data_IF_119748047430
#
_entry.id   IF_119748047430
#
_cell.length_a   1.000
_cell.length_b   1.000
_cell.length_c   1.000
_cell.angle_alpha   90.00
_cell.angle_beta   90.00
_cell.angle_gamma   90.00
#
_symmetry.space_group_name_H-M   'P 1'
#
loop_
_entity.id
_entity.type
_entity.pdbx_description
1 polymer ?
#
# COMPACT_ATOMS: atom_id res chain seq x y z
N UNK A 1 4.35 -30.11 16.36
CA UNK A 1 4.74 -29.93 14.61
C UNK A 1 5.45 -28.49 14.06
N UNK A 2 6.02 -27.78 13.37
CA UNK A 2 6.22 -26.63 13.58
C UNK A 2 5.10 -26.16 12.41
N UNK A 3 4.61 -24.88 12.84
CA UNK A 3 3.37 -24.22 12.63
C UNK A 3 3.80 -23.20 11.52
N UNK A 4 3.56 -23.37 10.31
CA UNK A 4 3.68 -23.05 9.27
C UNK A 4 2.73 -22.13 9.05
N UNK A 5 3.21 -20.57 8.83
CA UNK A 5 2.41 -19.38 8.53
C UNK A 5 3.06 -18.88 7.22
N UNK A 6 2.06 -18.70 6.10
CA UNK A 6 2.13 -18.19 4.88
C UNK A 6 1.94 -16.36 4.85
N UNK A 7 2.46 -15.35 4.31
CA UNK A 7 1.91 -14.06 4.56
C UNK A 7 2.15 -13.87 3.17
N UNK A 8 0.98 -13.04 2.56
CA UNK A 8 0.58 -12.53 1.41
C UNK A 8 0.34 -11.16 1.27
N UNK A 9 1.21 -10.55 0.17
CA UNK A 9 0.74 -8.97 0.10
C UNK A 9 0.33 -9.08 -1.72
N UNK A 10 -0.99 -8.86 -1.52
CA UNK A 10 -1.81 -9.04 -2.86
C UNK A 10 -2.37 -7.43 -3.59
N UNK A 11 -1.44 -6.95 -3.86
CA UNK A 11 -1.25 -6.36 -5.52
C UNK A 11 -2.49 -6.59 -6.91
N UNK A 12 -2.54 -5.41 -7.77
CA UNK A 12 -3.47 -5.83 -9.10
C UNK A 12 -2.66 -6.39 -9.77
N UNK A 13 -1.56 -6.76 -9.87
CA UNK A 13 -0.40 -7.45 -10.73
C UNK A 13 0.25 -8.13 -10.64
N UNK A 14 0.59 -8.16 -8.96
CA UNK A 14 1.63 -9.57 -8.65
C UNK A 14 1.25 -9.58 -6.73
N UNK A 15 1.36 -10.83 -6.59
CA UNK A 15 0.92 -11.19 -5.32
C UNK A 15 2.46 -11.32 -4.73
N UNK A 16 3.26 -10.69 -3.32
CA UNK A 16 4.72 -10.64 -2.82
C UNK A 16 4.22 -11.56 -1.91
N UNK A 17 5.08 -12.63 -1.72
CA UNK A 17 5.11 -13.52 -0.66
C UNK A 17 6.27 -13.27 0.92
N UNK A 18 6.45 -13.95 2.09
CA UNK A 18 7.28 -13.37 2.51
C UNK A 18 8.49 -13.43 2.37
N UNK A 19 8.55 -14.62 1.68
CA UNK A 19 9.89 -15.63 1.82
C UNK A 19 10.75 -14.55 0.14
N UNK A 20 10.21 -13.57 -0.45
CA UNK A 20 10.72 -12.34 -1.28
C UNK A 20 10.01 -13.29 -2.27
N UNK A 21 9.52 -14.14 -2.91
CA UNK A 21 8.78 -14.97 -3.99
C UNK A 21 7.49 -13.86 -4.50
N UNK A 22 7.57 -13.30 -5.71
CA UNK A 22 6.45 -12.51 -6.35
C UNK A 22 5.82 -14.00 -7.59
N UNK A 23 4.53 -13.70 -7.78
CA UNK A 23 3.61 -14.36 -8.47
C UNK A 23 2.64 -13.50 -9.08
N UNK A 24 2.91 -13.65 -10.56
CA UNK A 24 1.68 -12.36 -11.21
C UNK A 24 0.53 -13.08 -11.01
N UNK A 25 -0.19 -11.68 -10.85
CA UNK A 25 -2.15 -11.86 -10.80
C UNK A 25 -2.65 -10.96 -11.65
N UNK A 26 -3.66 -11.00 -12.62
CA UNK A 26 -4.33 -10.56 -13.11
C UNK A 26 -5.83 -9.85 -12.40
N UNK A 27 -5.97 -8.49 -11.82
CA UNK A 27 -6.80 -8.61 -11.23
C UNK A 27 -8.24 -8.78 -11.85
N UNK A 28 -8.23 -8.31 -13.16
CA UNK A 28 -9.20 -8.09 -13.92
C UNK A 28 -9.42 -9.50 -14.98
N UNK A 29 -8.66 -10.92 -14.45
CA UNK A 29 -9.02 -12.15 -14.68
C UNK A 29 -10.17 -12.79 -15.04
N UNK A 30 -10.90 -13.80 -15.23
CA UNK A 30 -11.18 -14.99 -14.68
C UNK A 30 -11.47 -15.58 -13.67
N UNK A 31 -12.71 -15.55 -12.73
CA UNK A 31 -12.66 -15.97 -11.69
C UNK A 31 -11.34 -17.03 -11.08
N UNK A 32 -11.53 -17.83 -12.24
CA UNK A 32 -10.57 -18.94 -11.97
C UNK A 32 -9.28 -19.07 -12.49
N UNK A 33 -8.49 -17.82 -12.90
CA UNK A 33 -7.30 -17.84 -13.21
C UNK A 33 -7.00 -16.85 -12.10
N UNK A 34 -8.02 -15.89 -11.08
CA UNK A 34 -7.52 -15.24 -9.78
C UNK A 34 -7.34 -16.67 -8.99
N UNK A 35 -8.26 -17.70 -8.36
CA UNK A 35 -8.31 -18.49 -8.36
C UNK A 35 -6.92 -19.45 -7.92
N UNK A 36 -7.03 -19.89 -9.18
CA UNK A 36 -5.39 -20.31 -9.64
C UNK A 36 -3.88 -19.87 -8.78
N UNK A 37 -3.88 -18.02 -9.29
CA UNK A 37 -3.21 -17.52 -9.03
C UNK A 37 -3.08 -17.07 -7.54
N UNK A 38 -3.82 -17.46 -6.72
CA UNK A 38 -3.99 -17.06 -5.49
C UNK A 38 -3.36 -18.26 -4.78
N UNK A 39 -3.96 -19.82 -5.36
CA UNK A 39 -3.90 -20.85 -4.85
C UNK A 39 -1.90 -21.22 -4.99
N UNK A 40 -1.16 -20.69 -6.05
CA UNK A 40 -0.18 -20.61 -6.45
C UNK A 40 0.93 -20.12 -5.44
N UNK A 41 0.18 -18.76 -5.14
CA UNK A 41 1.20 -17.80 -4.22
C UNK A 41 1.08 -18.30 -2.79
N UNK A 42 -0.12 -18.89 -2.44
CA UNK A 42 0.01 -19.73 -1.20
C UNK A 42 1.01 -21.37 -1.01
N UNK A 43 0.72 -21.96 -2.49
CA UNK A 43 1.65 -22.96 -2.43
C UNK A 43 0.65 -24.28 -1.27
N UNK A 44 1.99 -25.41 -1.35
CA UNK A 44 0.78 -26.55 -0.57
C UNK A 44 0.61 -26.14 0.62
N UNK A 45 -0.90 -26.41 1.00
CA UNK A 45 -1.60 -26.35 2.11
C UNK A 45 -1.16 -27.53 3.37
N UNK A 46 -0.28 -28.44 2.67
CA UNK A 46 -0.07 -29.62 3.68
C UNK A 46 1.19 -28.76 4.99
N UNK A 47 0.35 -29.11 6.28
CA UNK A 47 1.53 -28.27 7.37
C UNK A 47 0.92 -26.66 7.49
N UNK A 48 0.12 -26.30 6.66
CA UNK A 48 -0.13 -24.98 6.89
C UNK A 48 -1.20 -24.97 8.16
N UNK A 49 -0.72 -23.77 8.84
CA UNK A 49 -1.22 -23.12 10.48
C UNK A 49 -2.10 -22.67 10.42
N UNK A 50 -1.53 -21.18 9.69
CA UNK A 50 -1.97 -19.69 9.03
C UNK A 50 -1.46 -18.83 7.96
N UNK A 51 -2.26 -18.17 7.52
CA UNK A 51 -2.20 -17.45 5.79
C UNK A 51 -2.85 -16.04 6.62
N UNK A 52 -1.88 -15.40 6.43
CA UNK A 52 -1.96 -13.84 6.84
C UNK A 52 -2.19 -13.21 4.95
N UNK A 53 -2.91 -12.28 5.33
CA UNK A 53 -2.95 -11.40 3.83
C UNK A 53 -3.96 -10.18 4.06
N UNK A 54 -2.58 -9.41 3.29
CA UNK A 54 -2.64 -7.94 2.81
C UNK A 54 -3.64 -7.90 1.86
N UNK A 55 -4.61 -7.09 1.67
CA UNK A 55 -5.05 -6.92 0.10
C UNK A 55 -5.67 -5.33 0.39
N UNK A 56 -5.93 -4.71 -1.29
CA UNK A 56 -7.15 -3.78 -0.84
C UNK A 56 -7.86 -3.71 -0.69
N UNK A 57 -8.61 -2.81 -0.73
CA UNK A 57 -10.26 -2.55 -0.17
C UNK A 57 -10.80 -2.22 -1.78
N UNK A 58 -12.33 -2.30 -1.67
CA UNK A 58 -13.42 -2.85 -0.56
C UNK A 58 -13.22 -4.59 -0.60
N UNK A 59 -12.88 -4.69 0.29
CA UNK A 59 -12.97 -6.07 1.30
C UNK A 59 -13.25 -6.21 2.52
N UNK A 60 -14.38 -7.17 2.43
CA UNK A 60 -14.86 -7.46 3.65
C UNK A 60 -13.53 -8.50 5.09
N UNK A 61 -12.57 -8.02 5.87
CA UNK A 61 -11.92 -7.84 6.66
C UNK A 61 -11.88 -9.11 7.16
N UNK A 62 -13.24 -9.18 7.61
CA UNK A 62 -13.53 -9.76 9.27
C UNK A 62 -14.16 -11.27 8.30
N UNK A 63 -14.70 -11.36 7.14
CA UNK A 63 -15.50 -12.72 6.83
C UNK A 63 -14.71 -13.00 5.40
N UNK A 64 -13.75 -12.38 5.01
CA UNK A 64 -12.86 -12.50 3.98
C UNK A 64 -13.63 -12.75 2.72
N UNK A 65 -14.24 -11.52 2.25
CA UNK A 65 -15.00 -11.48 1.47
C UNK A 65 -15.04 -10.06 0.18
N UNK A 66 -14.54 -10.68 -0.89
CA UNK A 66 -14.50 -9.68 -2.16
C UNK A 66 -15.47 -8.94 -2.32
N UNK A 67 -15.45 -7.58 -2.02
CA UNK A 67 -16.54 -6.29 -2.60
C UNK A 67 -15.77 -5.43 -3.45
N UNK A 68 -14.79 -5.76 -4.15
CA UNK A 68 -14.07 -4.54 -5.56
C UNK A 68 -14.70 -4.69 -6.48
N UNK A 69 -15.63 -3.41 -7.42
CA UNK A 69 -15.79 -3.72 -8.63
C UNK A 69 -14.99 -3.37 -9.80
N UNK A 70 -13.80 -2.28 -9.54
CA UNK A 70 -13.11 -2.00 -10.34
C UNK A 70 -11.52 -2.78 -10.63
N UNK A 71 -11.46 -3.56 -9.12
CA UNK A 71 -10.79 -5.28 -9.63
C UNK A 71 -11.13 -6.40 -9.31
N UNK A 72 -10.74 -7.39 -9.12
CA UNK A 72 -11.47 -8.44 -8.63
C UNK A 72 -13.02 -8.79 -8.84
N UNK A 73 -13.46 -8.25 -9.80
CA UNK A 73 -14.92 -7.97 -10.12
C UNK A 73 -15.44 -9.26 -10.35
N UNK A 74 -14.63 -9.87 -10.95
CA UNK A 74 -14.92 -11.90 -11.65
C UNK A 74 -15.22 -12.53 -9.97
N UNK A 75 -14.57 -12.08 -9.44
CA UNK A 75 -14.64 -12.48 -7.91
C UNK A 75 -15.14 -11.85 -6.49
N UNK A 76 -15.99 -11.15 -7.26
CA UNK A 76 -17.31 -10.07 -6.20
C UNK A 76 -18.10 -10.98 -5.45
N UNK A 77 -18.34 -10.73 -4.10
CA UNK A 77 -19.08 -11.37 -3.18
C UNK A 77 -18.39 -12.93 -3.17
N UNK A 78 -17.78 -13.33 -3.92
CA UNK A 78 -17.04 -14.55 -3.21
C UNK A 78 -16.05 -14.49 -1.96
N UNK A 79 -15.87 -15.69 -1.46
CA UNK A 79 -15.23 -15.55 0.12
C UNK A 79 -13.67 -16.30 -0.48
N UNK A 80 -12.94 -15.91 -0.02
CA UNK A 80 -11.30 -16.15 0.35
C UNK A 80 -11.05 -17.37 0.20
N UNK A 81 -11.22 -17.89 1.74
CA UNK A 81 -11.40 -19.25 1.52
C UNK A 81 -12.09 -20.33 0.92
N UNK A 82 -13.54 -20.33 0.73
CA UNK A 82 -14.45 -21.09 -0.54
C UNK A 82 -13.23 -21.02 -1.78
N UNK A 83 -13.04 -19.57 -2.36
CA UNK A 83 -12.24 -19.18 -3.92
C UNK A 83 -10.97 -20.26 -3.77
N UNK A 84 -10.23 -20.54 -3.22
CA UNK A 84 -8.55 -21.37 -2.78
C UNK A 84 -8.92 -22.39 -2.26
N UNK A 85 -10.14 -23.17 -1.81
CA UNK A 85 -9.83 -24.38 -1.01
C UNK A 85 -9.57 -24.29 0.19
N UNK A 86 -9.28 -23.25 1.20
CA UNK A 86 -8.62 -23.10 2.38
C UNK A 86 -9.10 -23.91 3.52
N UNK A 87 -8.82 -25.27 3.93
CA UNK A 87 -9.27 -26.10 5.13
C UNK A 87 -9.63 -25.03 6.14
N UNK A 88 -10.33 -25.68 7.32
CA UNK A 88 -10.85 -24.85 7.84
C UNK A 88 -10.31 -24.42 9.46
N UNK A 89 -9.11 -25.80 9.71
CA UNK A 89 -8.36 -25.83 10.77
C UNK A 89 -7.10 -24.50 10.03
N UNK A 90 -7.21 -24.03 8.98
CA UNK A 90 -5.72 -23.13 8.82
C UNK A 90 -6.59 -21.73 9.36
N UNK A 91 -6.29 -21.01 10.09
CA UNK A 91 -6.26 -19.40 10.86
C UNK A 91 -6.07 -18.51 9.43
N UNK A 92 -7.14 -17.27 9.40
CA UNK A 92 -7.12 -16.78 8.19
C UNK A 92 -7.39 -15.47 8.96
N UNK A 93 -6.06 -14.65 8.00
CA UNK A 93 -6.47 -12.81 8.74
C UNK A 93 -6.22 -12.52 7.66
N UNK A 94 -6.77 -11.23 7.95
CA UNK A 94 -6.91 -10.60 6.30
C UNK A 94 -6.61 -9.10 6.94
N UNK A 95 -6.01 -8.04 6.15
CA UNK A 95 -6.13 -6.87 6.51
C UNK A 95 -5.79 -5.70 5.73
N UNK A 96 -6.59 -4.32 5.62
CA UNK A 96 -5.98 -3.83 4.58
C UNK A 96 -4.46 -3.35 4.37
N UNK A 97 -3.82 -3.53 3.08
CA UNK A 97 -2.24 -3.27 2.72
C UNK A 97 -1.64 -2.32 3.19
N UNK A 98 -2.52 -0.93 2.88
CA UNK A 98 -1.61 0.20 3.79
C UNK A 98 -1.20 -0.14 5.42
N UNK A 99 -2.31 -0.23 6.06
CA UNK A 99 -2.82 -0.43 7.58
C UNK A 99 -1.58 -1.88 8.04
N UNK A 100 -1.36 -2.87 6.80
CA UNK A 100 -0.45 -3.82 7.57
C UNK A 100 0.94 -3.00 7.14
N UNK A 101 1.24 -2.43 6.35
CA UNK A 101 2.49 -1.56 6.46
C UNK A 101 2.31 -0.69 7.28
N UNK A 102 1.79 -0.17 7.63
CA UNK A 102 1.75 1.14 8.91
C UNK A 102 2.14 0.30 10.36
N UNK A 103 1.03 -0.77 10.41
CA UNK A 103 1.17 -1.50 11.60
C UNK A 103 2.74 -2.52 11.72
N UNK A 104 3.55 -2.91 10.76
CA UNK A 104 4.56 -3.45 11.04
C UNK A 104 5.65 -2.26 10.90
N UNK A 105 5.48 -1.22 9.97
CA UNK A 105 5.93 0.10 10.32
C UNK A 105 6.02 0.58 11.39
N UNK A 106 5.40 0.57 12.20
CA UNK A 106 4.88 0.77 14.06
C UNK A 106 6.14 0.28 14.63
N UNK A 107 6.27 -1.12 14.90
CA UNK A 107 7.00 -2.14 15.37
C UNK A 107 8.45 -1.81 15.02
N UNK A 108 8.46 -1.92 13.68
CA UNK A 108 9.80 -2.03 13.28
C UNK A 108 11.08 -0.80 13.17
N UNK A 109 10.21 0.60 13.35
CA UNK A 109 10.76 1.71 13.67
C UNK A 109 10.64 1.81 15.14
N UNK A 110 10.11 1.47 16.55
CA UNK A 110 9.59 2.23 17.99
C UNK A 110 8.85 2.71 17.58
N UNK A 111 7.98 3.28 17.36
CA UNK A 111 6.64 3.68 16.57
C UNK A 111 5.74 3.60 17.83
N UNK A 112 5.67 3.14 19.26
CA UNK A 112 4.81 2.88 19.75
C UNK A 112 4.08 3.77 20.52
N UNK A 113 4.65 4.79 20.69
CA UNK A 113 4.25 6.20 21.60
C UNK A 113 4.36 7.72 20.52
N UNK A 114 4.51 7.10 19.68
CA UNK A 114 4.20 8.25 18.67
C UNK A 114 3.29 8.63 17.63
N UNK A 115 2.40 9.44 17.31
CA UNK A 115 1.64 9.39 16.49
C UNK A 115 2.10 9.37 15.15
N UNK A 116 1.51 8.49 14.08
CA UNK A 116 2.69 8.77 12.67
C UNK A 116 1.44 8.07 11.68
N UNK A 117 1.73 8.75 10.91
CA UNK A 117 0.62 8.63 9.80
C UNK A 117 1.35 8.01 8.76
N UNK A 118 0.89 7.04 7.60
CA UNK A 118 1.39 6.52 6.19
C UNK A 118 0.79 6.98 5.17
N UNK A 119 2.07 6.84 4.20
CA UNK A 119 1.52 7.48 2.80
C UNK A 119 1.95 6.18 1.84
N UNK A 120 1.18 5.49 0.98
CA UNK A 120 1.97 4.80 0.27
C UNK A 120 1.61 5.09 -1.19
N UNK A 121 2.63 4.69 -2.59
CA UNK A 121 2.50 5.02 -3.82
C UNK A 121 3.00 4.41 -4.31
N UNK A 122 2.25 4.24 -5.81
CA UNK A 122 2.28 3.10 -6.34
C UNK A 122 1.08 3.06 -7.80
N UNK A 123 0.63 2.42 -8.04
CA UNK A 123 -0.58 2.49 -8.75
C UNK A 123 -1.63 3.19 -8.67
N UNK A 124 -1.92 3.73 -6.98
CA UNK A 124 -2.54 4.04 -6.59
C UNK A 124 -1.65 5.12 -4.93
N UNK A 125 -2.74 5.51 -4.29
CA UNK A 125 -2.60 6.58 -2.86
C UNK A 125 -3.19 5.80 -2.07
N UNK A 126 -2.41 5.06 -0.88
CA UNK A 126 -2.54 4.39 0.51
C UNK A 126 -2.53 5.55 1.92
N UNK A 127 -3.16 5.75 2.20
CA UNK A 127 -3.11 6.53 3.69
C UNK A 127 -3.59 5.61 4.31
N UNK A 128 -3.25 5.89 5.31
CA UNK A 128 -3.20 5.13 7.20
C UNK A 128 -2.65 5.73 8.26
N UNK A 129 -3.40 6.34 9.35
CA UNK A 129 -2.51 7.05 10.28
C UNK A 129 -2.33 6.16 11.96
N UNK A 130 -2.08 6.18 12.66
CA UNK A 130 -1.57 5.41 14.03
C UNK A 130 -1.44 6.42 15.09
N UNK A 131 -2.30 6.57 16.32
CA UNK A 131 -2.39 7.19 17.55
C UNK A 131 -1.32 6.44 18.45
N UNK A 132 -0.57 6.90 18.82
CA UNK A 132 0.07 6.33 20.25
C UNK A 132 0.91 4.85 19.57
N UNK A 133 1.04 4.39 18.59
CA UNK A 133 1.46 3.06 17.74
C UNK A 133 0.45 2.10 17.57
N UNK A 134 -1.23 3.11 17.82
CA UNK A 134 -2.12 2.38 17.48
C UNK A 134 -3.11 2.59 15.84
N UNK A 135 -3.01 1.69 14.92
CA UNK A 135 -3.70 2.03 13.88
C UNK A 135 -5.07 2.31 13.37
N UNK A 136 -4.98 3.26 13.09
CA UNK A 136 -6.66 3.63 13.28
C UNK A 136 -7.23 3.07 12.29
N UNK A 137 -8.57 2.61 12.41
CA UNK A 137 -9.61 1.62 11.35
C UNK A 137 -10.74 2.14 11.52
N UNK A 138 -11.74 2.39 9.90
CA UNK A 138 -12.88 2.71 10.18
C UNK A 138 -13.40 1.23 10.40
N UNK A 139 -14.83 1.16 10.64
CA UNK A 139 -15.69 0.18 11.52
C UNK A 139 -15.66 -1.19 10.21
N UNK A 140 -15.29 -1.17 8.78
CA UNK A 140 -15.02 -1.90 7.85
C UNK A 140 -13.97 -2.74 8.09
N UNK A 141 -12.67 -2.32 8.72
CA UNK A 141 -11.29 -2.45 8.78
C UNK A 141 -10.43 -1.91 7.52
N UNK A 142 -11.45 -1.00 6.91
CA UNK A 142 -10.41 0.12 6.33
C UNK A 142 -9.97 0.80 6.85
N UNK A 143 -8.79 1.50 5.93
CA UNK A 143 -8.26 3.04 6.81
C UNK A 143 -9.41 3.99 7.30
N UNK A 144 -8.86 4.54 8.31
CA UNK A 144 -9.96 5.59 8.80
C UNK A 144 -10.03 6.57 8.23
N UNK A 145 -9.61 7.20 7.50
CA UNK A 145 -9.25 7.95 6.60
C UNK A 145 -8.98 8.22 5.15
N UNK A 146 -9.09 8.75 4.07
CA UNK A 146 -8.67 8.38 2.70
C UNK A 146 -7.70 10.31 2.36
N UNK A 147 -7.11 10.33 1.53
CA UNK A 147 -6.24 10.97 0.81
C UNK A 147 -6.34 10.73 -0.83
N UNK A 148 -6.73 9.30 -1.07
CA UNK A 148 -6.67 9.45 -2.85
C UNK A 148 -7.76 10.26 -3.34
N UNK A 149 -8.79 10.62 -2.95
CA UNK A 149 -9.91 11.47 -3.48
C UNK A 149 -9.94 12.59 -3.04
N UNK A 150 -8.76 13.11 -2.70
CA UNK A 150 -9.13 14.80 -2.25
C UNK A 150 -8.89 15.68 -3.47
N UNK A 151 -10.11 16.42 -3.38
CA UNK A 151 -9.68 17.63 -4.43
C UNK A 151 -8.70 18.51 -4.77
N UNK A 152 -7.88 18.37 -6.11
CA UNK A 152 -6.92 19.58 -6.22
C UNK A 152 -7.00 20.33 -7.11
N UNK A 153 -6.64 22.11 -6.74
CA UNK A 153 -7.26 22.77 -7.34
C UNK A 153 -7.56 23.09 -8.85
N UNK A 154 -6.30 22.53 -9.33
CA UNK A 154 -5.97 22.15 -10.95
C UNK A 154 -7.14 21.24 -11.57
N UNK A 155 -7.93 20.88 -10.38
CA UNK A 155 -8.89 19.95 -11.04
C UNK A 155 -8.60 18.08 -10.38
N UNK A 156 -9.55 17.27 -10.73
CA UNK A 156 -9.26 15.85 -10.59
C UNK A 156 -9.04 15.99 -9.05
N UNK A 157 -8.59 14.62 -8.65
CA UNK A 157 -8.04 14.02 -7.43
C UNK A 157 -6.55 13.95 -7.45
N UNK A 158 -6.39 14.34 -6.00
CA UNK A 158 -4.62 14.10 -5.71
C UNK A 158 -3.98 12.54 -6.28
N UNK A 159 -4.57 11.33 -6.05
CA UNK A 159 -4.25 10.16 -6.20
C UNK A 159 -3.71 10.21 -8.24
N UNK A 160 -5.00 11.60 -8.78
CA UNK A 160 -4.50 11.76 -10.62
C UNK A 160 -2.90 12.04 -10.59
N UNK A 161 -2.36 12.78 -9.35
CA UNK A 161 -1.04 13.59 -10.02
C UNK A 161 -0.21 12.81 -9.14
N UNK A 162 -0.17 12.12 -7.78
CA UNK A 162 0.69 11.85 -7.12
C UNK A 162 1.24 9.84 -7.56
N UNK A 163 0.18 9.46 -8.27
CA UNK A 163 0.42 7.59 -8.57
C UNK A 163 1.16 7.83 -9.75
N UNK A 164 1.87 6.73 -10.06
CA UNK A 164 2.70 6.18 -11.31
C UNK A 164 2.03 6.50 -12.81
N UNK A 165 0.53 6.92 -12.85
CA UNK A 165 -0.03 7.12 -13.88
C UNK A 165 -0.11 8.61 -14.19
N UNK A 166 0.31 9.64 -12.58
CA UNK A 166 0.10 10.91 -12.55
C UNK A 166 1.21 11.32 -13.08
N UNK A 167 2.64 10.71 -12.46
CA UNK A 167 3.97 11.25 -12.33
C UNK A 167 4.20 10.60 -14.27
N UNK A 168 3.70 9.96 -14.60
CA UNK A 168 3.99 9.52 -16.08
C UNK A 168 3.20 10.58 -17.20
N UNK A 169 2.21 10.95 -17.03
CA UNK A 169 1.13 12.15 -17.47
C UNK A 169 2.10 13.23 -17.49
N UNK A 170 2.46 13.83 -16.39
CA UNK A 170 3.37 14.93 -16.04
C UNK A 170 4.56 15.31 -16.84
N UNK A 171 5.36 14.03 -16.79
CA UNK A 171 6.53 13.69 -17.34
C UNK A 171 6.40 14.02 -18.86
N UNK A 172 5.21 13.59 -19.67
CA UNK A 172 4.97 13.55 -20.79
C UNK A 172 4.55 14.66 -21.30
N UNK A 173 3.88 15.16 -20.48
CA UNK A 173 3.50 16.80 -21.11
C UNK A 173 4.37 17.63 -20.97
N UNK A 174 5.68 17.47 -20.40
CA UNK A 174 6.85 18.39 -19.74
C UNK A 174 7.77 18.04 -20.85
N UNK A 175 7.58 16.75 -20.93
CA UNK A 175 8.88 15.98 -22.07
C UNK A 175 8.68 16.38 -23.55
N UNK A 176 7.22 15.67 -23.95
CA UNK A 176 7.13 15.28 -24.74
C UNK A 176 6.92 13.76 -25.11
N UNK A 177 7.95 13.28 -24.04
CA UNK A 177 7.85 11.49 -24.19
C UNK A 177 6.50 10.97 -23.28
N UNK A 178 6.18 9.94 -24.61
CA UNK A 178 4.87 9.52 -23.69
C UNK A 178 5.22 7.69 -23.21
N UNK A 179 6.52 7.49 -23.52
CA UNK A 179 6.77 5.82 -23.50
C UNK A 179 7.01 5.72 -22.23
N UNK A 180 7.11 6.84 -20.32
CA UNK A 180 8.16 6.64 -19.94
C UNK A 180 7.60 5.57 -18.92
N UNK A 181 7.66 5.43 -17.74
CA UNK A 181 7.34 4.64 -16.55
C UNK A 181 8.07 5.33 -14.92
N UNK A 182 7.14 5.73 -14.39
CA UNK A 182 7.21 6.31 -13.05
C UNK A 182 9.08 5.69 -12.38
N UNK A 183 9.05 4.41 -13.08
CA UNK A 183 10.58 4.19 -12.33
C UNK A 183 11.01 4.31 -13.43
N UNK A 184 11.39 4.55 -14.73
CA UNK A 184 12.36 5.18 -15.74
C UNK A 184 12.44 6.70 -15.45
N UNK A 185 11.42 7.42 -14.62
CA UNK A 185 11.35 9.05 -14.49
C UNK A 185 12.32 8.96 -13.24
N UNK A 186 12.36 8.32 -12.42
CA UNK A 186 13.04 8.09 -11.55
C UNK A 186 14.39 8.25 -11.42
N UNK A 187 14.85 6.90 -12.32
CA UNK A 187 15.91 7.01 -12.29
C UNK A 187 16.82 8.17 -13.76
N UNK A 188 16.00 8.98 -14.74
CA UNK A 188 16.09 10.03 -14.78
C UNK A 188 16.55 11.49 -14.18
N UNK A 189 15.93 11.59 -13.31
CA UNK A 189 15.73 12.39 -12.24
C UNK A 189 17.27 12.24 -11.30
N UNK A 190 17.86 10.92 -10.94
CA UNK A 190 18.68 10.92 -10.50
C UNK A 190 19.94 10.77 -11.15
N UNK A 191 20.04 10.47 -12.75
CA UNK A 191 21.09 10.87 -13.23
C UNK A 191 21.06 12.03 -14.02
N UNK A 192 20.16 13.45 -13.47
CA UNK A 192 20.24 14.60 -13.18
C UNK A 192 19.30 15.31 -14.59
N UNK A 193 18.03 14.68 -15.34
CA UNK A 193 17.07 15.13 -15.70
C UNK A 193 16.31 16.14 -15.08
N UNK A 194 16.22 17.03 -15.54
CA UNK A 194 15.89 18.35 -14.72
C UNK A 194 13.99 18.53 -14.67
N UNK A 195 13.74 17.87 -15.60
CA UNK A 195 12.07 17.80 -16.07
C UNK A 195 11.49 16.86 -15.45
N UNK A 196 12.38 15.53 -15.16
CA UNK A 196 12.25 14.20 -14.55
C UNK A 196 12.24 14.74 -12.87
N UNK A 197 13.09 15.42 -12.41
CA UNK A 197 13.09 15.81 -10.85
C UNK A 197 12.26 16.85 -10.58
N UNK A 198 11.81 17.60 -11.50
CA UNK A 198 10.69 18.65 -11.69
C UNK A 198 9.00 18.06 -11.38
N UNK A 199 8.93 17.08 -12.23
CA UNK A 199 7.96 16.02 -11.73
C UNK A 199 8.11 15.74 -10.23
N UNK A 200 9.17 14.87 -9.77
CA UNK A 200 9.03 14.31 -8.40
C UNK A 200 9.31 15.33 -7.34
N UNK A 201 9.02 16.88 -7.65
CA UNK A 201 9.38 17.51 -6.74
C UNK A 201 8.13 18.48 -7.01
N UNK A 202 6.93 18.38 -7.40
CA UNK A 202 5.71 18.52 -7.91
C UNK A 202 5.22 17.18 -7.04
N UNK A 203 4.64 16.13 -7.12
CA UNK A 203 4.86 15.24 -6.66
C UNK A 203 4.44 15.32 -5.07
N UNK A 204 5.59 15.46 -4.34
CA UNK A 204 6.36 16.12 -3.03
C UNK A 204 5.29 17.23 -2.87
N UNK A 205 5.34 18.44 -3.40
CA UNK A 205 4.16 19.49 -3.19
C UNK A 205 2.91 19.05 -3.02
N UNK A 206 2.47 18.50 -3.54
CA UNK A 206 1.31 17.86 -3.70
C UNK A 206 0.79 17.33 -2.68
N UNK A 207 1.60 16.26 -1.95
CA UNK A 207 1.13 15.40 -0.82
C UNK A 207 1.61 16.32 0.02
N UNK A 208 2.80 16.98 0.41
CA UNK A 208 2.60 18.00 1.61
C UNK A 208 1.71 18.83 2.09
N UNK A 209 1.08 19.50 1.02
CA UNK A 209 -0.11 20.32 0.89
C UNK A 209 -1.37 19.41 1.92
N UNK A 210 -1.50 18.44 0.61
CA UNK A 210 -2.81 17.39 0.80
C UNK A 210 -2.49 16.64 2.51
N UNK A 211 -1.35 16.20 2.50
CA UNK A 211 -1.05 15.36 4.31
C UNK A 211 -1.08 16.74 5.64
N UNK A 212 -0.41 17.98 5.13
CA UNK A 212 -0.67 19.09 5.96
C UNK A 212 -2.29 19.42 6.51
N UNK A 213 -2.94 19.27 5.30
CA UNK A 213 -4.68 19.66 5.99
C UNK A 213 -5.05 18.55 6.71
N UNK A 214 -4.73 17.11 6.18
CA UNK A 214 -5.33 15.83 6.63
C UNK A 214 -4.97 15.61 7.96
N UNK A 215 -4.00 15.80 8.41
CA UNK A 215 -3.23 15.57 9.58
C UNK A 215 -3.03 16.70 10.58
N UNK A 216 -3.76 17.82 10.75
CA UNK A 216 -3.76 18.91 10.77
C UNK A 216 -4.28 18.57 12.54
N UNK A 217 -5.29 18.07 12.45
CA UNK A 217 -6.18 16.97 13.85
C UNK A 217 -5.94 15.93 14.74
N UNK A 218 -4.51 15.25 14.40
CA UNK A 218 -4.27 14.45 14.55
C UNK A 218 -3.18 14.43 15.17
N UNK A 219 -2.21 15.28 15.94
CA UNK A 219 -1.04 16.00 16.56
C UNK A 219 0.04 14.51 16.02
N UNK A 220 0.19 14.04 14.28
CA UNK A 220 1.23 13.38 13.93
C UNK A 220 2.60 14.10 13.79
N UNK A 221 3.49 13.14 14.75
CA UNK A 221 5.03 13.68 14.50
C UNK A 221 5.62 12.67 13.51
N UNK A 222 5.08 11.96 12.75
CA UNK A 222 6.19 11.33 12.03
C UNK A 222 5.14 10.82 10.77
N UNK A 223 5.89 11.12 9.60
CA UNK A 223 5.04 10.76 8.01
C UNK A 223 5.98 9.55 7.84
N UNK A 224 5.72 8.53 7.14
CA UNK A 224 6.61 7.31 6.70
C UNK A 224 6.10 7.57 5.15
N UNK A 225 6.93 7.10 4.52
CA UNK A 225 6.28 6.90 2.67
C UNK A 225 6.82 5.72 2.45
N UNK A 226 6.21 4.84 1.94
CA UNK A 226 5.96 3.57 1.21
C UNK A 226 5.93 3.58 -0.27
N UNK A 227 5.58 2.07 -0.80
CA UNK A 227 5.18 1.47 -2.15
C UNK A 227 6.22 2.00 -3.17
N UNK A 228 5.69 1.40 -4.25
CA UNK A 228 6.95 1.37 -5.67
C UNK A 228 7.57 2.57 -5.73
N UNK A 229 6.84 3.97 -5.78
CA UNK A 229 7.35 5.51 -6.20
C UNK A 229 7.86 5.96 -4.43
N UNK A 230 7.18 5.00 -3.16
CA UNK A 230 8.15 5.67 -2.29
C UNK A 230 9.39 5.13 -2.11
N UNK A 231 10.30 4.23 -2.42
CA UNK A 231 11.42 3.92 -2.96
C UNK A 231 12.40 5.24 -3.42
N UNK A 232 11.68 6.39 -4.51
CA UNK A 232 12.21 7.63 -4.64
C UNK A 232 11.66 8.76 -3.91
N UNK A 233 11.72 8.20 -2.74
CA UNK A 233 11.43 9.34 -1.35
C UNK A 233 12.28 10.85 -1.76
N UNK A 234 13.27 10.65 -1.65
CA UNK A 234 14.60 11.48 -1.82
C UNK A 234 14.19 12.31 -3.02
N UNK A 235 13.70 11.91 -3.62
CA UNK A 235 13.52 13.17 -4.80
C UNK A 235 12.17 13.88 -4.46
N UNK A 236 11.58 13.34 -3.48
CA UNK A 236 10.17 14.14 -3.05
C UNK A 236 10.58 15.10 -1.69
N UNK A 237 11.36 14.51 -1.40
CA UNK A 237 11.09 14.93 0.46
C UNK A 237 11.34 16.77 0.64
N UNK A 238 12.24 17.56 0.04
CA UNK A 238 12.56 18.72 0.11
C UNK A 238 11.20 19.33 0.42
N UNK A 239 10.52 18.92 -0.76
CA UNK A 239 9.38 19.93 -0.98
C UNK A 239 8.30 19.47 -0.37
N UNK A 240 8.41 18.22 0.55
CA UNK A 240 7.27 17.73 1.44
C UNK A 240 7.35 18.23 2.71
N UNK A 241 8.94 18.19 2.96
CA UNK A 241 9.13 18.85 4.42
C UNK A 241 8.84 20.47 4.33
N UNK A 242 9.12 21.25 3.22
CA UNK A 242 8.82 22.42 3.54
C UNK A 242 7.01 23.36 3.81
N UNK A 243 6.05 21.41 3.25
CA UNK A 243 4.82 21.79 3.88
C UNK A 243 4.18 21.21 5.09
N UNK A 244 5.38 20.29 5.76
CA UNK A 244 5.38 19.52 7.34
C UNK A 244 6.57 19.96 7.70
N UNK A 245 6.25 21.29 8.19
CA UNK A 245 7.22 21.71 9.26
C UNK A 245 7.38 21.02 10.58
N UNK A 246 8.56 20.86 11.36
CA UNK A 246 8.53 20.06 12.11
C UNK A 246 7.66 18.42 12.79
N UNK A 247 7.24 18.05 10.69
CA UNK A 247 6.93 16.27 11.02
C UNK A 247 7.94 15.99 11.26
N UNK A 248 8.66 14.90 10.94
CA UNK A 248 9.67 14.14 10.82
C UNK A 248 9.51 12.83 9.58
N UNK A 249 9.98 13.45 8.54
CA UNK A 249 9.65 12.00 7.59
C UNK A 249 10.80 11.10 6.91
N UNK A 250 10.05 9.72 7.06
CA UNK A 250 11.04 8.58 6.69
C UNK A 250 9.86 7.50 5.95
N UNK A 251 11.37 6.80 5.63
CA UNK A 251 10.95 6.03 4.19
C UNK A 251 10.43 4.87 4.70
N UNK A 252 9.17 4.41 4.89
CA UNK A 252 8.75 3.21 5.49
C UNK A 252 9.63 1.98 5.08
N UNK A 253 9.74 0.63 6.60
CA UNK A 253 10.14 0.07 6.05
C UNK A 253 10.49 -1.18 5.39
N UNK A 254 11.41 -1.65 4.66
CA UNK A 254 11.13 -2.82 3.59
C UNK A 254 10.51 -4.58 4.35
N UNK A 255 9.62 -4.73 3.51
CA UNK A 255 8.92 -6.22 4.78
C UNK A 255 7.95 -5.96 5.45
N UNK A 256 7.64 -4.19 5.79
CA UNK A 256 6.87 -3.99 6.58
C UNK A 256 5.17 -4.42 6.79
N UNK A 257 4.55 -4.41 5.53
CA UNK A 257 3.62 -5.49 5.10
C UNK A 257 3.23 -7.08 5.83
N UNK A 258 4.77 -7.64 5.82
CA UNK A 258 4.84 -9.13 6.69
C UNK A 258 4.99 -8.68 7.96
N UNK A 259 5.56 -8.00 8.36
CA UNK A 259 5.57 -7.94 10.06
C UNK A 259 4.77 -7.76 10.28
N UNK A 260 3.51 -6.50 9.84
CA UNK A 260 2.23 -6.07 10.29
C UNK A 260 1.46 -7.00 10.27
N UNK A 261 1.52 -8.20 9.39
CA UNK A 261 0.76 -9.37 9.13
C UNK A 261 0.49 -10.58 10.31
N UNK A 262 2.12 -10.57 10.29
CA UNK A 262 2.90 -11.55 11.35
C UNK A 262 2.46 -11.39 12.64
N UNK A 263 2.40 -9.58 12.91
CA UNK A 263 1.59 -9.66 14.44
C UNK A 263 0.06 -9.66 14.94
N UNK A 264 -0.48 -9.96 14.07
CA UNK A 264 -1.70 -10.36 13.77
C UNK A 264 -1.82 -11.81 14.13
N UNK A 265 -1.41 -13.05 13.92
CA UNK A 265 -1.28 -13.80 14.62
C UNK A 265 -0.62 -14.09 16.52
N UNK A 266 -1.52 -14.68 17.44
CA UNK A 266 -1.55 -14.76 18.43
C UNK A 266 -0.28 -16.00 18.73
N UNK A 267 0.83 -15.26 18.95
CA UNK A 267 1.73 -16.32 19.49
C UNK A 267 1.26 -17.18 20.81
N UNK A 268 0.99 -18.52 20.57
CA UNK A 268 0.42 -19.21 21.92
C UNK A 268 1.96 -19.06 22.78
#
# INVERSE_FOLDING_TARGET
MVTKTTLLDIGGTFIKRSDGQMFPIDSNGSSEAIAQALATAIGPIDGLSGLGIAIPGPFDFRQGIFLMEHKFASVYGKRFRELVHIPEKVQLVFHHDVNAVLLGSVKMLSLQRHNAALVTLGTGLGFAYALKGQVQYAPSGSPARNLWNLPVEEGGILEDYVSARGICRAYATMSGDKDETARSIAEKAYGGDKTARKVYESVGAYLGQALGKAISDLDIDTVLIGGQIGQSFSLMQDTMQHQLEGIRLVSAPFGAVFEGLSSLFKTK
#
